data_IF_182842751740
#
_entry.id   IF_182842751740
#
_cell.length_a   1.000
_cell.length_b   1.000
_cell.length_c   1.000
_cell.angle_alpha   90.00
_cell.angle_beta   90.00
_cell.angle_gamma   90.00
#
_symmetry.space_group_name_H-M   'P 1'
#
loop_
_entity.id
_entity.type
_entity.pdbx_description
1 polymer ?
#
# COMPACT_ATOMS: atom_id res chain seq x y z
N UNK A 1 24.22 58.02 28.21
CA UNK A 1 24.05 57.38 26.99
C UNK A 1 23.98 55.78 27.06
N UNK A 2 23.25 55.29 27.41
CA UNK A 2 23.19 53.60 27.39
C UNK A 2 23.59 52.77 26.15
N UNK A 3 24.76 51.86 25.53
CA UNK A 3 24.54 51.36 24.89
C UNK A 3 24.25 49.91 25.36
N UNK A 4 22.71 49.76 24.95
CA UNK A 4 22.02 48.77 25.25
C UNK A 4 21.16 48.19 23.90
N UNK A 5 21.96 48.94 22.54
CA UNK A 5 21.30 48.15 21.32
C UNK A 5 21.87 46.97 20.55
N UNK A 6 23.08 46.30 21.30
CA UNK A 6 23.45 45.45 20.00
C UNK A 6 23.27 43.71 21.00
N UNK A 7 22.92 43.72 21.92
CA UNK A 7 22.76 42.20 22.02
C UNK A 7 21.16 41.56 22.06
N UNK A 8 20.56 42.60 22.45
CA UNK A 8 19.37 42.39 22.19
C UNK A 8 18.87 42.07 20.81
N UNK A 9 19.34 42.90 19.63
CA UNK A 9 18.97 42.72 18.31
C UNK A 9 19.85 41.45 17.97
N UNK A 10 21.32 41.20 18.48
CA UNK A 10 21.81 40.01 17.87
C UNK A 10 20.79 38.83 18.18
N UNK A 11 20.55 38.38 19.29
CA UNK A 11 19.43 37.54 20.04
C UNK A 11 18.40 37.15 19.50
N UNK A 12 17.45 38.45 18.95
CA UNK A 12 16.31 38.64 18.39
C UNK A 12 16.65 38.14 16.88
N UNK A 13 18.15 38.20 16.00
CA UNK A 13 17.85 37.56 15.12
C UNK A 13 18.26 36.68 14.97
N UNK A 14 19.17 35.64 15.85
CA UNK A 14 19.58 34.44 16.21
C UNK A 14 18.17 33.21 16.24
N UNK A 15 17.02 33.78 16.95
CA UNK A 15 16.30 33.26 17.33
C UNK A 15 15.42 33.41 15.52
N UNK A 16 15.12 34.60 15.03
CA UNK A 16 14.16 34.25 14.05
C UNK A 16 15.22 33.72 13.08
N UNK A 17 16.09 33.38 13.32
CA UNK A 17 17.32 32.42 12.24
C UNK A 17 16.80 31.21 12.16
N UNK A 18 16.74 30.44 13.60
CA UNK A 18 16.63 28.99 14.25
C UNK A 18 15.18 29.12 13.79
N UNK A 19 14.17 29.58 14.30
CA UNK A 19 12.77 29.28 13.83
C UNK A 19 12.67 29.49 12.41
N UNK A 20 13.52 30.13 11.69
CA UNK A 20 12.97 29.59 10.00
C UNK A 20 13.86 28.29 9.56
N UNK A 21 14.79 28.07 9.89
CA UNK A 21 15.21 26.53 9.75
C UNK A 21 14.69 25.68 10.33
N UNK A 22 14.28 25.81 11.98
CA UNK A 22 13.27 24.79 12.36
C UNK A 22 11.46 24.82 11.47
N UNK A 23 11.65 25.64 10.77
CA UNK A 23 10.06 25.52 10.29
C UNK A 23 10.45 25.33 8.64
N UNK A 24 11.48 25.26 8.34
CA UNK A 24 12.22 24.52 6.90
C UNK A 24 12.68 22.79 6.67
N UNK A 25 12.73 22.50 7.93
CA UNK A 25 13.11 21.06 8.58
C UNK A 25 11.43 20.70 8.50
N UNK A 26 11.18 21.27 9.33
CA UNK A 26 9.72 20.51 9.95
C UNK A 26 8.27 20.50 8.59
N UNK A 27 8.41 21.88 7.92
CA UNK A 27 7.49 21.52 7.01
C UNK A 27 7.84 20.69 5.61
N UNK A 28 9.38 20.07 5.68
CA UNK A 28 9.81 19.14 4.71
C UNK A 28 9.63 17.88 5.36
N UNK A 29 9.34 17.28 6.45
CA UNK A 29 9.12 15.97 7.54
C UNK A 29 7.67 15.80 7.44
N UNK A 30 6.87 17.05 7.20
CA UNK A 30 5.28 16.60 7.37
C UNK A 30 5.36 16.71 5.97
N UNK A 31 5.68 16.91 4.91
CA UNK A 31 5.27 17.05 3.68
C UNK A 31 5.42 15.35 3.22
N UNK A 32 6.90 14.71 3.74
CA UNK A 32 7.20 13.59 3.58
C UNK A 32 6.35 12.40 3.98
N UNK A 33 5.98 13.05 5.05
CA UNK A 33 4.73 12.10 6.06
C UNK A 33 3.27 12.21 5.23
N UNK A 34 2.84 12.70 5.10
CA UNK A 34 1.45 13.24 4.31
C UNK A 34 1.86 12.71 3.32
N UNK A 35 2.29 12.58 2.15
CA UNK A 35 3.37 12.06 1.06
C UNK A 35 2.38 10.82 0.88
N UNK A 36 3.58 9.78 2.67
CA UNK A 36 3.85 8.79 2.51
C UNK A 36 1.70 8.07 3.12
N UNK A 37 1.43 8.99 3.87
CA UNK A 37 -0.11 8.74 4.37
C UNK A 37 -0.78 8.42 3.04
N UNK A 38 -0.99 9.53 1.74
CA UNK A 38 -1.41 9.89 0.82
C UNK A 38 -1.24 8.05 -0.06
N UNK A 39 -0.23 8.15 -0.11
CA UNK A 39 0.10 6.70 -1.12
C UNK A 39 -0.07 5.24 -0.68
N UNK A 40 0.25 5.32 1.53
CA UNK A 40 -0.85 4.33 1.62
C UNK A 40 -2.48 3.86 1.19
N UNK A 41 -2.86 5.23 1.49
CA UNK A 41 -4.67 5.29 1.54
C UNK A 41 -4.58 4.45 0.24
N UNK A 42 -4.03 5.23 -1.01
CA UNK A 42 -4.37 5.01 -2.54
C UNK A 42 -3.76 3.20 -2.76
N UNK A 43 -2.82 2.68 -2.12
CA UNK A 43 -2.90 1.54 -2.18
C UNK A 43 -3.49 0.51 -1.21
N UNK A 44 -4.21 0.90 -0.23
CA UNK A 44 -5.17 0.05 0.38
C UNK A 44 -6.81 0.43 -0.10
N UNK A 45 -6.91 1.31 -1.00
CA UNK A 45 -8.33 1.40 -2.01
C UNK A 45 -7.89 0.23 -3.16
N UNK A 46 -7.06 0.19 -3.64
CA UNK A 46 -6.31 -0.79 -4.68
C UNK A 46 -6.70 -2.83 -4.08
N UNK A 47 -5.56 -2.60 -2.86
CA UNK A 47 -6.08 -3.68 -2.42
C UNK A 47 -7.73 -4.29 -1.96
N UNK A 48 -8.10 -3.58 -1.36
CA UNK A 48 -9.74 -3.86 -1.39
C UNK A 48 -10.26 -4.07 -2.53
N UNK A 49 -10.46 -3.26 -3.75
CA UNK A 49 -10.72 -3.48 -4.93
C UNK A 49 -10.25 -4.98 -5.75
N UNK A 50 -9.36 -5.02 -5.59
CA UNK A 50 -8.79 -6.24 -5.60
C UNK A 50 -9.27 -7.54 -5.50
N UNK A 51 -9.36 -7.33 -3.77
CA UNK A 51 -10.57 -8.56 -3.40
C UNK A 51 -11.86 -8.74 -3.28
N UNK A 52 -12.56 -7.28 -3.56
CA UNK A 52 -13.51 -7.46 -3.97
C UNK A 52 -13.55 -8.07 -5.40
N UNK A 53 -13.19 -7.62 -6.37
CA UNK A 53 -13.35 -7.78 -7.68
C UNK A 53 -13.01 -9.55 -7.86
N UNK A 54 -11.77 -9.96 -7.07
CA UNK A 54 -11.72 -11.48 -7.19
C UNK A 54 -12.93 -12.60 -6.45
N UNK A 55 -13.71 -11.81 -5.58
CA UNK A 55 -15.04 -12.55 -4.67
C UNK A 55 -15.86 -12.35 -6.06
N UNK A 56 -15.85 -10.81 -6.94
CA UNK A 56 -17.35 -11.18 -7.57
C UNK A 56 -16.94 -12.31 -8.80
N UNK A 57 -16.18 -12.22 -8.73
CA UNK A 57 -15.86 -12.92 -10.29
C UNK A 57 -15.82 -14.58 -9.78
N UNK A 58 -14.98 -15.11 -8.57
CA UNK A 58 -15.58 -16.19 -7.73
C UNK A 58 -17.12 -16.51 -7.89
N UNK A 59 -17.57 -15.65 -7.61
CA UNK A 59 -19.31 -15.57 -7.35
C UNK A 59 -20.25 -15.72 -8.68
N UNK A 60 -19.06 -15.32 -9.28
CA UNK A 60 -19.87 -15.41 -11.03
C UNK A 60 -19.83 -16.88 -11.40
N UNK A 61 -18.20 -17.39 -11.29
CA UNK A 61 -18.10 -18.76 -11.78
C UNK A 61 -18.84 -19.62 -11.06
N UNK A 62 -19.20 -19.15 -10.04
CA UNK A 62 -20.34 -20.41 -8.78
C UNK A 62 -19.85 -20.97 -7.71
N UNK A 63 -18.54 -20.33 -7.52
CA UNK A 63 -17.52 -20.43 -6.17
C UNK A 63 -18.01 -19.57 -4.89
N UNK A 64 -19.24 -19.24 -4.86
CA UNK A 64 -19.99 -18.19 -2.89
C UNK A 64 -19.38 -18.45 -2.64
N UNK A 65 -18.94 -17.87 -1.70
CA UNK A 65 -19.20 -18.50 -0.23
C UNK A 65 -17.26 -18.52 -0.10
N UNK A 66 -16.29 -18.34 -1.22
CA UNK A 66 -15.13 -18.29 -1.36
C UNK A 66 -14.81 -17.62 -0.26
N UNK A 67 -12.96 -18.08 0.68
CA UNK A 67 -12.44 -17.58 1.51
C UNK A 67 -11.74 -16.43 0.28
N UNK A 68 -11.25 -15.38 0.27
CA UNK A 68 -10.20 -14.72 -0.06
C UNK A 68 -9.51 -13.69 0.88
N UNK A 69 -8.45 -14.05 0.62
CA UNK A 69 -7.15 -13.15 1.49
C UNK A 69 -6.15 -12.64 0.88
N UNK A 70 -5.93 -11.78 0.92
CA UNK A 70 -4.66 -10.71 0.51
C UNK A 70 -3.53 -10.97 1.47
N UNK A 71 -2.42 -11.18 1.15
CA UNK A 71 -0.85 -11.11 1.52
C UNK A 71 -0.34 -9.94 0.83
N UNK A 72 -0.15 -9.18 2.25
CA UNK A 72 0.97 -7.93 1.49
C UNK A 72 2.50 -7.72 2.21
N UNK A 73 3.53 -7.76 1.04
CA UNK A 73 4.72 -7.63 1.77
C UNK A 73 5.54 -6.41 1.42
N UNK A 74 5.93 -5.67 2.00
CA UNK A 74 6.60 -4.27 1.59
C UNK A 74 8.04 -4.95 1.93
N UNK A 75 8.51 -4.33 0.74
CA UNK A 75 10.68 -4.37 0.78
C UNK A 75 10.87 -3.17 1.50
N UNK A 76 12.51 -3.03 1.76
CA UNK A 76 12.96 -1.60 2.39
C UNK A 76 12.73 -0.67 1.06
N UNK A 77 12.92 -1.03 -0.16
CA UNK A 77 13.22 -0.37 -1.47
C UNK A 77 11.51 0.37 -1.66
N UNK A 78 10.78 -0.12 -0.82
CA UNK A 78 8.92 0.11 -1.11
C UNK A 78 8.30 -0.43 -2.60
N UNK A 79 9.08 -1.43 -2.81
CA UNK A 79 8.28 -2.69 -3.82
C UNK A 79 7.48 -3.11 -2.68
N UNK A 80 6.54 -3.73 -3.52
CA UNK A 80 5.00 -4.83 -3.14
C UNK A 80 4.87 -5.75 -3.90
N UNK A 81 4.93 -7.05 -2.68
CA UNK A 81 4.43 -7.81 -3.56
C UNK A 81 2.85 -8.07 -2.94
N UNK A 82 2.09 -9.05 -3.70
CA UNK A 82 0.41 -9.29 -3.32
C UNK A 82 0.52 -10.50 -3.67
N UNK A 83 -0.30 -11.38 -2.78
CA UNK A 83 -0.23 -12.67 -2.81
C UNK A 83 -1.83 -12.54 -2.34
N UNK A 84 -2.72 -13.32 -3.48
CA UNK A 84 -4.02 -13.61 -3.27
C UNK A 84 -4.41 -14.92 -2.64
N UNK A 85 -4.63 -15.59 -1.30
CA UNK A 85 -5.02 -16.79 -1.47
C UNK A 85 -6.54 -17.08 -1.60
N UNK A 86 -6.70 -17.89 -2.37
CA UNK A 86 -8.43 -18.43 -2.46
C UNK A 86 -8.47 -19.90 -1.66
N UNK A 87 -9.54 -19.54 -0.78
CA UNK A 87 -10.01 -20.74 0.04
C UNK A 87 -11.22 -21.50 -0.75
N UNK A 88 -11.79 -22.32 -1.26
CA UNK A 88 -12.92 -22.76 -1.33
C UNK A 88 -12.95 -24.75 -1.65
N UNK A 89 -14.06 -25.32 -0.86
CA UNK A 89 -14.07 -26.42 -0.98
C UNK A 89 -14.20 -27.60 -2.01
N UNK A 90 -14.92 -26.63 -3.33
CA UNK A 90 -14.91 -26.82 -4.37
C UNK A 90 -14.00 -27.10 -5.28
N UNK A 91 -12.88 -25.93 -5.19
CA UNK A 91 -11.40 -25.67 -5.85
C UNK A 91 -10.53 -26.78 -5.42
N UNK A 92 -10.89 -26.64 -4.70
CA UNK A 92 -9.57 -28.06 -3.93
C UNK A 92 -9.62 -29.58 -4.13
N UNK A 93 -10.81 -30.18 -5.05
CA UNK A 93 -11.23 -30.64 -5.69
C UNK A 93 -11.41 -30.77 -6.86
N UNK A 94 -10.83 -29.60 -7.98
CA UNK A 94 -10.78 -29.49 -9.03
C UNK A 94 -9.55 -29.94 -9.49
N UNK A 95 -9.03 -30.49 -10.65
CA UNK A 95 -8.19 -31.11 -11.07
C UNK A 95 -7.34 -30.04 -11.38
N UNK A 96 -5.68 -29.90 -11.42
CA UNK A 96 -4.91 -28.78 -11.45
C UNK A 96 -4.52 -28.04 -12.49
N UNK A 97 -5.42 -29.00 -14.02
CA UNK A 97 -5.58 -28.38 -14.64
C UNK A 97 -6.47 -27.02 -15.05
N UNK A 98 -7.61 -26.84 -14.52
CA UNK A 98 -8.93 -26.44 -14.23
C UNK A 98 -8.72 -25.24 -13.01
N UNK A 99 -7.83 -25.28 -12.37
CA UNK A 99 -7.16 -24.57 -11.14
C UNK A 99 -6.31 -23.43 -11.73
N UNK A 100 -5.54 -23.94 -12.67
CA UNK A 100 -4.34 -23.25 -13.53
C UNK A 100 -5.34 -22.26 -14.86
N UNK A 101 -6.41 -22.84 -15.12
CA UNK A 101 -7.10 -21.75 -15.88
C UNK A 101 -7.78 -20.73 -15.14
N UNK A 102 -8.46 -20.98 -14.21
CA UNK A 102 -8.65 -20.35 -12.77
C UNK A 102 -7.75 -19.44 -12.45
N UNK A 103 -6.32 -19.98 -11.79
CA UNK A 103 -5.36 -19.13 -11.49
C UNK A 103 -5.15 -17.93 -12.80
N UNK A 104 -5.32 -18.18 -14.10
CA UNK A 104 -4.95 -17.41 -15.10
C UNK A 104 -6.13 -16.42 -15.35
N UNK A 105 -7.10 -16.84 -15.33
CA UNK A 105 -8.55 -15.86 -15.51
C UNK A 105 -8.19 -15.15 -14.26
N UNK A 106 -7.83 -15.87 -12.92
CA UNK A 106 -7.91 -14.20 -11.65
C UNK A 106 -6.23 -13.84 -11.91
N UNK A 107 -5.76 -14.29 -12.67
CA UNK A 107 -4.12 -13.65 -12.65
C UNK A 107 -4.51 -12.13 -14.11
N UNK A 108 -5.65 -12.64 -14.79
CA UNK A 108 -5.69 -11.43 -15.59
C UNK A 108 -6.59 -10.22 -14.93
N UNK A 109 -7.11 -10.38 -13.65
CA UNK A 109 -7.90 -9.44 -13.21
C UNK A 109 -7.32 -8.51 -12.11
N UNK A 110 -6.02 -9.09 -11.92
CA UNK A 110 -4.74 -8.80 -10.92
C UNK A 110 -4.34 -7.09 -12.08
N UNK A 111 -4.79 -6.16 -11.25
CA UNK A 111 -4.54 -5.06 -11.75
C UNK A 111 -3.10 -4.67 -12.34
N UNK A 112 -2.50 -4.43 -13.56
CA UNK A 112 -1.31 -3.80 -13.94
C UNK A 112 -0.72 -2.76 -12.97
N UNK A 113 -0.32 -3.26 -11.56
CA UNK A 113 0.31 -2.47 -10.83
C UNK A 113 2.06 -2.48 -11.79
N UNK A 114 2.20 -0.75 -12.42
CA UNK A 114 3.22 -0.33 -12.81
C UNK A 114 4.52 -0.74 -11.76
N UNK A 115 4.42 -1.16 -10.56
CA UNK A 115 5.49 -1.33 -9.97
C UNK A 115 5.48 -2.70 -9.42
N UNK A 116 4.67 -4.02 -9.01
CA UNK A 116 4.44 -4.65 -8.05
C UNK A 116 4.47 -5.90 -8.92
N UNK A 117 4.97 -7.22 -8.05
CA UNK A 117 4.38 -8.35 -8.51
C UNK A 117 3.35 -9.06 -7.98
N UNK A 118 2.24 -9.75 -8.85
CA UNK A 118 1.24 -10.21 -8.53
C UNK A 118 0.99 -11.90 -8.39
N UNK A 119 1.01 -12.54 -7.43
CA UNK A 119 0.28 -14.01 -7.75
C UNK A 119 -0.63 -14.30 -6.81
N UNK A 120 -1.29 -15.36 -7.33
CA UNK A 120 -2.66 -16.49 -6.96
C UNK A 120 -1.83 -17.55 -6.68
N UNK A 121 -2.63 -17.96 -5.48
CA UNK A 121 -2.24 -19.41 -4.48
C UNK A 121 -3.42 -19.89 -4.00
N UNK A 122 -3.73 -21.11 -4.41
CA UNK A 122 -4.53 -21.80 -3.68
C UNK A 122 -4.26 -23.01 -2.64
N UNK A 123 -4.43 -22.49 -1.70
CA UNK A 123 -4.34 -23.61 -0.60
C UNK A 123 -5.20 -24.78 -0.56
N UNK A 124 -4.74 -25.72 -0.82
CA UNK A 124 -5.23 -27.36 -0.49
C UNK A 124 -5.18 -27.79 0.32
N UNK A 125 -6.11 -28.42 1.39
CA UNK A 125 -6.39 -29.17 2.44
C UNK A 125 -6.52 -30.37 2.34
#
# INVERSE_FOLDING_TARGET
MRKTGSRGFVAATVLLVLIAVFSFAGTAVCRAESCREDLENHYMTLEWQLVQDTRDYLELQGFSHSGVMLHRVVDADGSREYTVTIHHRAIDRMPEQERMELAAALGALAFELEDGSFGYEFLTE
#
